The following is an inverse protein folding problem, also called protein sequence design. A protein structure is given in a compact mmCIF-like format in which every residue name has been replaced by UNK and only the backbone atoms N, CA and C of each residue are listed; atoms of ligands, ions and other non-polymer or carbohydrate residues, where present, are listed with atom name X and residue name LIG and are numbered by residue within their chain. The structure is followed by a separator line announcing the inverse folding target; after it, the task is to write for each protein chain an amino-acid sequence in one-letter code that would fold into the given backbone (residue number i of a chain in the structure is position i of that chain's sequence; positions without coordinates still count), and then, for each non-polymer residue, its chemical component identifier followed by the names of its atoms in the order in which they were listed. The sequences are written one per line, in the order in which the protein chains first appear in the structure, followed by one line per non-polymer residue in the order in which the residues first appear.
data_IF_002771592111
#
_entry.id   IF_002771592111
#
_cell.length_a   1.000
_cell.length_b   1.000
_cell.length_c   1.000
_cell.angle_alpha   90.00
_cell.angle_beta   90.00
_cell.angle_gamma   90.00
#
_symmetry.space_group_name_H-M   'P 1'
#
loop_
_entity.id
_entity.type
_entity.pdbx_description
1 polymer ?
#
# COMPACT_ATOMS: atom_id res chain seq x y z
N UNK A 1 -8.66 -21.44 -47.98
CA UNK A 1 -9.61 -22.75 -48.62
C UNK A 1 -10.73 -21.95 -49.45
N UNK A 2 -11.60 -21.00 -49.36
CA UNK A 2 -12.71 -20.81 -50.28
C UNK A 2 -11.88 -20.96 -51.85
N UNK A 3 -10.70 -20.63 -51.83
CA UNK A 3 -9.98 -20.25 -53.46
C UNK A 3 -10.01 -21.62 -53.95
N UNK A 4 -9.32 -22.86 -53.18
CA UNK A 4 -9.43 -23.87 -54.12
C UNK A 4 -11.36 -24.59 -54.28
N UNK A 5 -11.84 -23.98 -53.12
CA UNK A 5 -13.03 -24.89 -53.73
C UNK A 5 -13.83 -24.32 -54.77
N UNK A 6 -13.63 -22.98 -54.65
CA UNK A 6 -14.43 -21.99 -55.70
C UNK A 6 -13.49 -22.25 -57.44
N UNK A 7 -12.71 -23.01 -57.28
CA UNK A 7 -11.80 -23.28 -58.42
C UNK A 7 -11.36 -24.39 -58.82
N UNK A 8 -11.97 -25.53 -58.13
CA UNK A 8 -12.45 -26.85 -58.48
C UNK A 8 -11.83 -27.92 -59.37
N UNK A 9 -12.27 -26.98 -60.63
CA UNK A 9 -12.63 -27.81 -61.95
C UNK A 9 -11.39 -27.23 -62.51
N UNK A 10 -10.13 -26.75 -62.18
CA UNK A 10 -9.28 -25.84 -62.79
C UNK A 10 -7.41 -26.03 -62.28
N UNK A 11 -8.02 -26.93 -61.15
CA UNK A 11 -6.96 -27.80 -59.65
C UNK A 11 -7.41 -28.81 -60.19
N UNK A 12 -6.48 -29.89 -60.24
CA UNK A 12 -5.83 -31.35 -60.20
C UNK A 12 -6.19 -31.64 -58.79
N UNK A 13 -7.18 -31.54 -58.06
CA UNK A 13 -8.03 -32.02 -56.90
C UNK A 13 -9.14 -32.94 -56.97
N UNK A 14 -8.96 -34.31 -56.15
CA UNK A 14 -10.19 -35.20 -56.58
C UNK A 14 -11.45 -34.65 -56.02
N UNK A 15 -12.86 -34.76 -56.57
CA UNK A 15 -13.77 -34.31 -56.13
C UNK A 15 -13.87 -35.00 -54.49
N UNK A 16 -13.64 -36.00 -54.25
CA UNK A 16 -13.93 -36.61 -53.03
C UNK A 16 -12.64 -35.94 -51.89
N UNK A 17 -11.93 -35.27 -52.32
CA UNK A 17 -10.68 -34.45 -51.37
C UNK A 17 -11.60 -33.09 -50.79
N UNK A 18 -12.34 -32.44 -51.95
CA UNK A 18 -13.08 -31.16 -52.00
C UNK A 18 -14.49 -31.35 -50.99
N UNK A 19 -14.78 -32.24 -51.33
CA UNK A 19 -16.04 -32.66 -50.25
C UNK A 19 -15.49 -32.59 -49.02
N UNK A 20 -14.61 -33.17 -48.78
CA UNK A 20 -13.47 -33.77 -47.37
C UNK A 20 -13.42 -32.31 -46.69
N UNK A 21 -12.88 -31.35 -47.87
CA UNK A 21 -12.31 -29.80 -46.90
C UNK A 21 -13.86 -29.10 -46.60
N UNK A 22 -14.43 -29.21 -47.75
CA UNK A 22 -16.16 -28.61 -46.96
C UNK A 22 -16.74 -29.06 -45.93
N UNK A 23 -16.35 -30.47 -46.00
CA UNK A 23 -17.03 -31.01 -44.32
C UNK A 23 -16.05 -30.57 -43.19
N UNK A 24 -14.95 -30.82 -43.53
CA UNK A 24 -13.81 -30.12 -42.37
C UNK A 24 -13.85 -28.65 -41.89
N UNK A 25 -14.42 -27.77 -42.81
CA UNK A 25 -14.49 -26.30 -42.64
C UNK A 25 -15.90 -25.97 -41.74
N UNK A 26 -16.85 -26.89 -42.20
CA UNK A 26 -18.44 -26.78 -41.49
C UNK A 26 -18.10 -27.14 -39.70
N UNK A 27 -17.60 -28.73 -40.19
CA UNK A 27 -17.28 -28.68 -38.47
C UNK A 27 -16.38 -28.30 -37.52
N UNK A 28 -15.52 -27.53 -38.37
CA UNK A 28 -14.64 -26.68 -37.37
C UNK A 28 -15.35 -25.05 -37.20
N UNK A 29 -16.60 -24.78 -38.26
CA UNK A 29 -17.15 -23.56 -37.88
C UNK A 29 -18.29 -23.37 -36.72
N UNK A 30 -18.47 -24.74 -36.59
CA UNK A 30 -19.47 -25.44 -35.88
C UNK A 30 -18.93 -25.45 -34.22
N UNK A 31 -17.54 -25.97 -33.98
CA UNK A 31 -17.00 -26.06 -32.89
C UNK A 31 -16.47 -24.77 -32.46
N UNK A 32 -15.57 -24.20 -33.36
CA UNK A 32 -15.67 -22.58 -33.19
C UNK A 32 -16.89 -22.01 -32.56
N UNK A 33 -17.95 -21.75 -33.19
CA UNK A 33 -19.54 -21.21 -32.80
C UNK A 33 -19.70 -22.19 -31.47
N UNK A 34 -19.76 -23.22 -30.94
CA UNK A 34 -19.86 -24.08 -29.75
C UNK A 34 -18.95 -23.88 -28.41
N UNK A 35 -17.45 -23.32 -29.12
CA UNK A 35 -16.38 -23.09 -27.73
C UNK A 35 -16.73 -21.89 -27.62
N UNK A 36 -17.35 -20.30 -28.42
CA UNK A 36 -17.12 -19.14 -27.85
C UNK A 36 -18.17 -18.96 -27.50
N UNK A 37 -19.82 -19.95 -27.33
CA UNK A 37 -21.08 -19.97 -26.56
C UNK A 37 -20.56 -20.32 -25.64
N UNK A 38 -19.84 -21.30 -25.39
CA UNK A 38 -19.56 -22.00 -23.98
C UNK A 38 -18.42 -21.05 -23.00
N UNK A 39 -17.41 -20.17 -23.51
CA UNK A 39 -16.80 -19.34 -22.92
C UNK A 39 -17.62 -18.24 -22.46
N UNK A 40 -18.80 -17.61 -23.25
CA UNK A 40 -19.52 -16.66 -22.85
C UNK A 40 -20.33 -17.35 -21.94
N UNK A 41 -20.84 -18.75 -21.92
CA UNK A 41 -21.28 -18.67 -20.38
C UNK A 41 -20.54 -18.80 -19.90
N UNK A 42 -19.61 -19.98 -19.19
CA UNK A 42 -18.79 -19.47 -18.16
C UNK A 42 -18.30 -17.68 -17.69
N UNK A 43 -17.57 -17.01 -18.45
CA UNK A 43 -17.60 -15.95 -18.24
C UNK A 43 -19.00 -15.30 -17.35
N UNK A 44 -20.27 -15.41 -18.40
CA UNK A 44 -21.44 -15.14 -17.23
C UNK A 44 -21.86 -15.97 -15.94
N UNK A 45 -21.69 -16.77 -16.08
CA UNK A 45 -21.39 -17.73 -14.44
C UNK A 45 -20.83 -17.19 -13.52
N UNK A 46 -19.55 -16.69 -14.05
CA UNK A 46 -18.55 -16.29 -12.93
C UNK A 46 -18.47 -14.85 -12.51
N UNK A 47 -19.52 -14.31 -13.35
CA UNK A 47 -19.93 -12.52 -12.86
C UNK A 47 -21.50 -12.94 -11.96
N UNK A 48 -22.28 -13.44 -12.36
CA UNK A 48 -23.15 -14.09 -11.28
C UNK A 48 -22.93 -14.80 -10.19
N UNK A 49 -21.75 -15.37 -9.65
CA UNK A 49 -21.58 -16.11 -9.10
C UNK A 49 -20.61 -14.89 -7.75
N UNK A 50 -19.95 -13.72 -8.77
CA UNK A 50 -19.10 -12.88 -7.72
C UNK A 50 -20.51 -12.09 -7.07
N UNK A 51 -21.03 -11.75 -8.25
CA UNK A 51 -22.48 -10.77 -7.69
C UNK A 51 -23.25 -11.65 -6.16
N UNK A 52 -23.38 -12.70 -6.98
CA UNK A 52 -24.10 -13.29 -5.46
C UNK A 52 -23.21 -13.59 -4.36
N UNK A 53 -22.04 -13.93 -4.76
CA UNK A 53 -21.39 -14.10 -3.04
C UNK A 53 -21.01 -12.49 -2.66
N UNK A 54 -21.00 -11.11 -3.27
CA UNK A 54 -20.80 -9.76 -2.67
C UNK A 54 -22.20 -9.78 -1.83
N UNK A 55 -23.71 -9.96 -2.88
CA UNK A 55 -24.66 -9.52 -1.87
C UNK A 55 -24.93 -10.43 -0.84
N UNK A 56 -24.41 -11.36 -0.66
CA UNK A 56 -24.38 -12.87 0.37
C UNK A 56 -23.28 -12.00 1.93
N UNK A 57 -22.36 -11.47 1.36
CA UNK A 57 -21.01 -11.01 2.14
C UNK A 57 -21.76 -9.69 2.65
N UNK A 58 -22.24 -8.77 1.78
CA UNK A 58 -23.38 -7.73 2.80
C UNK A 58 -24.51 -8.26 3.79
N UNK A 59 -25.06 -8.40 3.47
CA UNK A 59 -26.06 -9.72 4.16
C UNK A 59 -26.05 -9.92 5.31
N UNK A 60 -24.65 -10.76 5.52
CA UNK A 60 -23.67 -11.15 6.35
C UNK A 60 -23.28 -10.31 7.06
N UNK A 61 -22.85 -9.15 6.45
CA UNK A 61 -21.73 -7.93 7.50
C UNK A 61 -22.97 -6.89 7.97
N UNK A 62 -24.05 -7.03 7.30
CA UNK A 62 -25.08 -6.49 7.90
C UNK A 62 -25.72 -7.09 9.47
N UNK A 63 -25.70 -8.45 9.51
CA UNK A 63 -26.30 -9.36 10.81
C UNK A 63 -25.18 -9.37 11.79
N UNK A 64 -24.58 -9.75 11.56
CA UNK A 64 -22.90 -9.65 12.02
C UNK A 64 -23.29 -8.01 13.19
N UNK A 65 -22.93 -6.75 12.80
CA UNK A 65 -22.84 -5.46 12.82
C UNK A 65 -24.30 -5.38 13.64
N UNK A 66 -25.40 -5.97 13.60
CA UNK A 66 -26.81 -6.12 15.11
C UNK A 66 -26.16 -6.80 15.59
N UNK A 67 -25.98 -7.96 15.82
CA UNK A 67 -25.46 -8.88 16.77
C UNK A 67 -24.37 -8.09 17.55
N UNK A 68 -23.25 -7.61 17.27
CA UNK A 68 -22.73 -6.70 17.81
C UNK A 68 -22.81 -5.28 18.94
N UNK A 69 -23.36 -4.84 18.22
CA UNK A 69 -24.27 -3.72 18.65
C UNK A 69 -25.64 -3.98 19.78
N UNK A 70 -25.85 -5.49 19.74
CA UNK A 70 -27.13 -5.70 20.53
C UNK A 70 -26.84 -5.51 22.19
N UNK A 71 -27.49 -5.06 23.13
CA UNK A 71 -27.00 -5.07 24.34
C UNK A 71 -27.66 -6.55 24.89
N UNK A 72 -28.48 -7.42 24.06
CA UNK A 72 -29.20 -8.43 24.74
C UNK A 72 -28.19 -9.94 24.09
N UNK A 73 -27.36 -9.72 23.28
CA UNK A 73 -26.05 -10.78 22.77
C UNK A 73 -25.13 -10.80 24.04
N UNK A 74 -24.78 -11.58 24.57
CA UNK A 74 -23.83 -12.00 25.86
C UNK A 74 -22.63 -12.06 25.02
N UNK A 75 -21.27 -11.27 25.56
CA UNK A 75 -19.86 -12.02 25.12
C UNK A 75 -19.68 -13.05 24.40
N UNK A 76 -20.05 -14.10 25.36
CA UNK A 76 -19.85 -15.93 25.28
C UNK A 76 -20.74 -16.23 23.80
N UNK A 77 -22.26 -15.78 23.46
CA UNK A 77 -23.13 -15.68 22.68
C UNK A 77 -21.86 -15.58 21.50
N UNK A 78 -21.73 -14.03 21.42
CA UNK A 78 -20.56 -13.27 20.35
C UNK A 78 -19.48 -14.71 20.03
N UNK A 79 -18.83 -14.55 21.18
CA UNK A 79 -17.48 -15.62 20.39
C UNK A 79 -18.11 -17.06 20.17
N UNK A 80 -19.31 -17.50 20.38
CA UNK A 80 -19.53 -19.09 19.96
C UNK A 80 -19.87 -18.82 18.51
N UNK A 81 -20.48 -17.70 17.93
CA UNK A 81 -20.74 -17.38 16.81
C UNK A 81 -19.60 -17.19 15.94
N UNK A 82 -18.31 -16.99 16.49
CA UNK A 82 -16.96 -16.29 16.39
C UNK A 82 -16.92 -14.55 15.87
N UNK A 83 -17.83 -14.19 16.25
CA UNK A 83 -17.95 -12.65 16.37
C UNK A 83 -16.93 -11.67 17.37
N UNK A 84 -16.00 -11.24 16.93
CA UNK A 84 -15.36 -10.48 17.86
C UNK A 84 -15.83 -9.75 18.54
N UNK A 85 -15.37 -10.08 19.94
CA UNK A 85 -15.79 -8.86 20.85
C UNK A 85 -14.53 -7.65 21.21
N UNK A 86 -15.41 -6.50 21.56
CA UNK A 86 -14.90 -5.91 21.47
C UNK A 86 -14.14 -4.85 22.70
N UNK A 87 -12.90 -5.47 22.52
CA UNK A 87 -12.29 -4.82 23.85
C UNK A 87 -12.92 -3.84 24.68
N UNK A 88 -13.14 -4.03 25.61
CA UNK A 88 -13.21 -2.42 26.52
C UNK A 88 -12.58 -2.19 27.44
N UNK A 89 -10.94 -2.43 27.16
CA UNK A 89 -9.73 -2.14 28.05
C UNK A 89 -9.19 -1.65 27.01
N UNK A 90 -8.94 -0.12 27.06
CA UNK A 90 -8.02 0.71 25.94
C UNK A 90 -6.39 0.33 26.26
N UNK A 91 -6.24 -0.50 25.45
CA UNK A 91 -4.70 -0.86 25.55
C UNK A 91 -3.97 0.46 25.41
N UNK A 92 -3.09 0.75 26.32
CA UNK A 92 -2.57 1.75 26.82
C UNK A 92 -1.34 1.90 25.45
N UNK A 93 -0.94 2.76 24.24
CA UNK A 93 0.66 2.65 24.27
C UNK A 93 1.43 3.85 24.39
N UNK A 94 2.76 2.85 24.40
CA UNK A 94 3.41 3.32 25.41
C UNK A 94 4.66 4.43 24.84
N UNK A 95 5.40 5.07 25.68
CA UNK A 95 5.69 5.98 24.60
C UNK A 95 6.64 5.46 23.61
N UNK A 96 7.67 5.57 23.07
CA UNK A 96 8.34 4.95 21.55
C UNK A 96 9.41 4.55 23.15
N UNK A 97 10.23 3.30 22.94
CA UNK A 97 11.14 3.20 23.63
C UNK A 97 12.80 3.17 22.52
N UNK A 98 12.61 3.34 21.61
CA UNK A 98 14.07 3.30 20.63
C UNK A 98 14.00 4.95 20.00
N UNK A 99 14.75 5.37 19.78
CA UNK A 99 16.10 6.47 19.08
C UNK A 99 15.96 6.43 17.82
N UNK A 100 15.43 7.89 17.29
CA UNK A 100 15.12 7.46 15.63
C UNK A 100 16.33 7.45 15.19
N UNK A 101 16.63 6.95 14.37
CA UNK A 101 18.30 7.01 12.87
C UNK A 101 17.55 7.41 11.84
N UNK A 102 18.36 9.23 12.23
CA UNK A 102 18.26 9.89 11.33
C UNK A 102 19.35 10.49 10.30
N UNK A 103 19.19 10.22 8.78
CA UNK A 103 19.98 10.68 8.04
C UNK A 103 19.62 11.98 7.19
N UNK A 104 20.25 12.09 6.78
CA UNK A 104 20.11 13.99 6.12
C UNK A 104 20.42 13.57 4.98
N UNK A 105 20.04 13.78 3.32
CA UNK A 105 20.63 14.06 1.98
C UNK A 105 20.10 15.32 1.35
N UNK A 106 21.33 15.68 0.75
CA UNK A 106 21.32 17.01 -0.32
C UNK A 106 20.27 16.16 -1.27
N UNK A 107 19.44 17.14 -1.94
CA UNK A 107 17.95 17.17 -3.09
C UNK A 107 18.43 18.00 -3.78
N UNK A 108 18.03 19.54 -3.77
CA UNK A 108 18.54 20.49 -4.31
C UNK A 108 18.71 22.06 -3.70
N UNK A 109 19.44 22.88 -4.42
CA UNK A 109 19.49 24.35 -3.83
C UNK A 109 19.09 24.80 -2.01
N UNK A 110 19.42 24.61 -1.65
CA UNK A 110 18.44 25.40 0.07
C UNK A 110 17.83 24.04 0.08
N UNK A 111 17.86 22.64 -0.06
CA UNK A 111 16.46 21.75 0.18
C UNK A 111 17.60 20.29 0.64
N UNK A 112 17.13 19.69 2.14
CA UNK A 112 17.62 18.57 2.46
C UNK A 112 16.42 17.56 2.58
N UNK A 113 16.72 16.48 2.41
CA UNK A 113 15.66 15.17 2.54
C UNK A 113 16.26 14.47 4.00
N UNK A 114 15.10 14.36 5.03
CA UNK A 114 15.63 14.08 6.36
C UNK A 114 14.90 12.68 5.92
N UNK A 115 15.50 11.28 6.28
CA UNK A 115 15.00 10.49 6.65
C UNK A 115 15.06 9.90 7.87
N UNK A 116 13.86 9.53 8.98
CA UNK A 116 13.83 9.45 10.14
C UNK A 116 13.10 7.79 10.31
N UNK A 117 14.19 6.35 10.65
CA UNK A 117 13.57 5.09 10.91
C UNK A 117 13.91 4.23 11.79
N UNK A 118 13.79 3.73 12.46
CA UNK A 118 14.11 2.77 13.34
C UNK A 118 14.89 1.91 13.11
N UNK A 119 16.19 1.62 14.02
CA UNK A 119 17.60 0.77 13.78
C UNK A 119 16.87 -0.17 13.38
N UNK A 120 17.83 -0.32 11.96
CA UNK A 120 17.29 -1.92 11.13
C UNK A 120 16.47 -2.24 10.28
N UNK A 121 15.36 -1.32 10.78
CA UNK A 121 14.38 -1.56 9.75
C UNK A 121 13.81 -0.01 8.80
N UNK A 122 13.06 0.17 7.36
CA UNK A 122 13.23 1.26 6.58
C UNK A 122 11.88 1.99 7.40
N UNK A 123 11.09 1.36 8.33
CA UNK A 123 9.82 2.02 8.52
C UNK A 123 10.02 2.66 10.02
N UNK A 124 8.84 3.24 10.70
CA UNK A 124 8.57 3.64 11.83
C UNK A 124 8.11 2.60 12.75
N UNK A 125 8.52 2.82 14.12
CA UNK A 125 8.21 1.68 15.39
C UNK A 125 6.36 1.79 15.36
N UNK A 126 6.25 0.66 15.82
CA UNK A 126 4.86 0.24 16.02
C UNK A 126 4.23 1.53 17.41
N UNK A 127 2.68 1.86 17.23
CA UNK A 127 2.73 2.89 18.28
C UNK A 127 3.32 4.32 18.30
N UNK A 128 4.26 4.74 17.11
CA UNK A 128 4.86 5.99 16.89
C UNK A 128 3.78 6.65 15.90
N UNK A 129 3.54 7.55 16.79
CA UNK A 129 2.64 8.90 15.52
C UNK A 129 3.34 9.86 14.71
N UNK A 130 4.49 10.17 15.14
CA UNK A 130 5.63 11.36 14.55
C UNK A 130 7.03 11.03 14.90
N UNK A 131 7.78 11.82 14.03
CA UNK A 131 9.22 12.13 14.24
C UNK A 131 8.99 13.67 14.58
N UNK A 132 9.40 14.13 16.08
CA UNK A 132 9.48 15.67 16.30
C UNK A 132 11.05 15.98 15.84
N UNK A 133 11.79 16.82 14.95
CA UNK A 133 12.61 17.21 14.39
C UNK A 133 13.02 18.52 15.19
N UNK A 134 14.31 18.50 15.38
CA UNK A 134 15.14 19.52 15.88
C UNK A 134 16.80 19.93 15.19
N UNK A 135 16.48 21.20 15.30
CA UNK A 135 17.99 21.60 14.13
C UNK A 135 18.33 22.53 14.81
N UNK A 136 20.15 22.70 14.56
CA UNK A 136 21.09 23.99 14.60
C UNK A 136 22.11 24.28 13.84
N UNK A 137 21.28 25.43 13.07
CA UNK A 137 22.14 25.71 11.61
C UNK A 137 23.92 26.55 12.06
N UNK A 138 24.77 25.87 11.22
CA UNK A 138 26.25 27.10 12.14
C UNK A 138 26.90 26.37 12.96
N UNK A 139 28.22 26.21 13.68
CA UNK A 139 28.96 26.46 14.45
C UNK A 139 28.71 24.93 15.13
N UNK A 140 29.68 24.51 16.01
CA UNK A 140 29.51 23.10 16.23
C UNK A 140 28.07 22.20 16.39
N UNK A 141 28.39 20.95 17.16
CA UNK A 141 26.86 19.79 17.24
C UNK A 141 26.48 20.61 18.62
N UNK A 142 25.20 20.47 18.44
CA UNK A 142 24.80 20.70 19.51
C UNK A 142 24.76 19.82 20.98
N UNK A 143 24.69 20.60 22.39
CA UNK A 143 24.91 19.66 23.52
C UNK A 143 23.74 18.87 23.52
N UNK A 144 22.68 20.31 24.01
CA UNK A 144 21.69 19.98 24.43
C UNK A 144 20.18 20.40 23.38
N UNK A 145 18.66 20.22 23.74
CA UNK A 145 17.96 20.61 23.12
C UNK A 145 17.73 22.15 22.64
N UNK A 146 18.23 23.01 23.51
CA UNK A 146 18.01 24.37 23.78
C UNK A 146 18.94 25.36 23.14
N UNK A 147 19.75 24.24 22.25
CA UNK A 147 20.40 24.83 21.33
C UNK A 147 19.73 25.03 20.03
N UNK A 148 18.92 24.46 20.17
CA UNK A 148 18.33 23.53 19.05
C UNK A 148 17.18 24.46 18.56
N UNK A 149 16.40 24.69 16.77
CA UNK A 149 15.14 25.27 17.12
C UNK A 149 14.61 23.87 16.61
N UNK A 150 13.45 24.03 16.82
CA UNK A 150 11.92 23.45 16.20
C UNK A 150 11.68 23.38 15.14
N UNK A 151 11.29 22.13 14.23
CA UNK A 151 11.85 22.15 12.69
C UNK A 151 10.42 21.41 12.64
N UNK A 152 9.75 21.28 13.44
CA UNK A 152 8.35 20.69 13.46
C UNK A 152 7.75 19.01 13.45
N UNK A 153 6.65 18.59 13.57
CA UNK A 153 6.68 17.28 13.22
C UNK A 153 6.25 16.49 11.99
N UNK A 154 6.91 15.63 11.79
CA UNK A 154 7.00 14.30 10.64
C UNK A 154 6.19 12.99 11.08
N UNK A 155 5.19 13.15 10.06
CA UNK A 155 4.23 11.81 10.28
C UNK A 155 4.98 11.04 9.25
N UNK A 156 5.64 11.06 7.92
CA UNK A 156 6.23 10.40 7.11
C UNK A 156 7.60 9.71 7.37
N UNK A 157 8.21 9.01 7.29
CA UNK A 157 9.58 8.68 7.99
C UNK A 157 10.48 9.12 6.66
N UNK A 158 10.12 9.70 5.65
CA UNK A 158 11.06 10.94 4.61
C UNK A 158 9.70 12.33 4.70
N UNK A 159 11.03 13.69 4.90
CA UNK A 159 10.73 14.82 4.66
C UNK A 159 11.55 16.04 4.18
N UNK A 160 11.01 17.08 4.49
CA UNK A 160 12.05 17.55 3.70
C UNK A 160 12.33 19.07 4.35
N UNK A 161 13.61 19.72 4.60
CA UNK A 161 13.46 20.53 5.15
C UNK A 161 13.76 21.74 4.12
N UNK A 162 13.25 22.76 4.12
CA UNK A 162 13.73 24.09 2.67
C UNK A 162 14.80 25.32 3.99
N UNK A 163 15.69 25.72 2.94
CA UNK A 163 16.12 26.55 3.99
C UNK A 163 16.66 28.00 3.23
N UNK A 164 16.97 29.01 3.25
CA UNK A 164 17.16 30.44 2.60
C UNK A 164 18.77 29.84 1.69
N UNK A 165 18.30 30.64 0.76
CA UNK A 165 19.87 30.89 0.20
C UNK A 165 20.97 31.30 0.68
N UNK A 166 20.51 32.13 2.10
CA UNK A 166 21.50 32.74 2.89
C UNK A 166 22.50 31.84 3.61
N UNK A 167 21.89 30.48 3.96
CA UNK A 167 22.27 29.52 4.96
C UNK A 167 22.94 28.31 4.03
N UNK A 168 23.22 28.81 2.70
CA UNK A 168 23.63 27.85 1.83
C UNK A 168 25.33 27.56 2.28
N UNK A 169 25.64 26.13 1.86
CA UNK A 169 26.88 26.25 2.30
C UNK A 169 27.30 26.08 4.43
N UNK A 170 26.09 26.24 5.17
CA UNK A 170 26.27 25.91 6.04
C UNK A 170 26.09 24.99 6.51
N UNK A 171 26.82 24.51 7.66
CA UNK A 171 26.43 23.18 8.40
C UNK A 171 25.10 23.14 9.07
N UNK A 172 24.16 22.24 9.00
CA UNK A 172 23.16 22.13 9.55
C UNK A 172 23.27 20.76 10.52
N UNK A 173 22.88 20.40 11.86
CA UNK A 173 22.88 19.25 13.04
C UNK A 173 21.56 19.43 13.20
N UNK A 174 20.91 17.85 12.72
CA UNK A 174 19.41 17.57 13.08
C UNK A 174 19.97 16.67 14.19
N UNK A 175 18.90 16.87 15.08
CA UNK A 175 18.18 15.81 16.35
C UNK A 175 17.43 15.08 15.88
N UNK A 176 16.51 14.45 16.46
CA UNK A 176 15.03 13.42 16.63
C UNK A 176 14.40 12.80 17.72
N UNK A 177 13.42 13.24 17.83
CA UNK A 177 12.78 11.96 19.15
C UNK A 177 11.49 11.45 18.15
N UNK A 178 10.92 10.21 18.38
CA UNK A 178 9.75 9.41 18.24
C UNK A 178 8.94 10.18 19.12
N UNK A 179 7.44 10.18 18.99
CA UNK A 179 6.36 10.94 19.94
C UNK A 179 5.48 9.86 19.49
N UNK A 180 4.18 9.66 20.30
CA UNK A 180 3.50 8.45 20.32
C UNK A 180 1.99 9.75 19.58
N UNK A 181 1.08 9.40 20.12
CA UNK A 181 -0.11 10.32 19.82
C UNK A 181 -0.81 10.66 21.13
N UNK A 182 -0.08 10.89 22.20
CA UNK A 182 -0.40 11.51 23.60
C UNK A 182 0.53 12.24 23.70
N UNK A 183 1.61 12.53 22.76
CA UNK A 183 2.94 13.77 22.84
C UNK A 183 4.15 13.11 23.76
N UNK A 184 3.89 11.50 24.02
CA UNK A 184 5.26 11.47 25.01
C UNK A 184 5.56 10.72 24.12
N UNK A 185 7.37 11.76 24.65
CA UNK A 185 8.34 11.35 23.70
C UNK A 185 9.38 10.14 24.12
N UNK A 186 9.81 9.69 23.15
CA UNK A 186 10.76 8.68 23.18
C UNK A 186 12.24 9.32 23.55
N UNK A 187 13.39 7.90 23.37
CA UNK A 187 14.55 8.84 23.96
C UNK A 187 15.14 9.72 22.06
N UNK A 188 16.02 10.45 22.84
CA UNK A 188 17.12 11.34 21.54
C UNK A 188 17.48 10.50 20.25
N UNK A 189 17.81 10.82 18.96
CA UNK A 189 18.28 10.76 18.29
C UNK A 189 19.97 11.16 18.61
N UNK A 190 20.78 9.86 17.73
CA UNK A 190 22.38 10.62 17.53
C UNK A 190 22.06 11.78 16.57
N UNK A 191 23.02 13.21 16.93
CA UNK A 191 22.89 14.19 16.19
C UNK A 191 23.99 13.69 14.61
N UNK A 192 22.74 13.89 13.53
CA UNK A 192 22.95 13.88 12.06
C UNK A 192 23.30 15.29 11.73
N UNK A 193 24.77 15.29 10.63
CA UNK A 193 24.56 16.54 10.16
C UNK A 193 25.47 16.44 8.49
N UNK A 194 24.98 17.92 7.83
CA UNK A 194 25.06 17.64 6.72
C UNK A 194 25.30 19.07 5.99
N UNK A 195 25.73 19.36 4.81
CA UNK A 195 25.82 20.78 4.35
C UNK A 195 24.76 21.35 3.88
N UNK A 196 24.00 22.25 3.80
CA UNK A 196 23.09 22.98 2.85
C UNK A 196 23.00 22.94 1.81
N UNK A 197 22.64 22.64 0.71
CA UNK A 197 22.91 22.49 -0.56
C UNK A 197 22.98 23.94 -1.14
N UNK A 198 23.75 24.67 -1.99
CA UNK A 198 23.58 25.82 -2.57
C UNK A 198 23.06 25.58 -4.10
#
# INVERSE_FOLDING_TARGET
MEYIVGHAADLPVDPAEIAELQAGMAQWDADFLAHNLAQREARFKSITKTATRASHTKTIRGVVRRLQASPVVSDNQRTGMGIPVRDKIRTRIPPPREAPFVQLRPVSAGRLRVIARSTGEEAKPDGVYACELWAKIGGDPPLDLSECVFMGFKTRTSSYLDFPGEQAGERICVRAMWINRKGERGPMSATASAIIPG
#
